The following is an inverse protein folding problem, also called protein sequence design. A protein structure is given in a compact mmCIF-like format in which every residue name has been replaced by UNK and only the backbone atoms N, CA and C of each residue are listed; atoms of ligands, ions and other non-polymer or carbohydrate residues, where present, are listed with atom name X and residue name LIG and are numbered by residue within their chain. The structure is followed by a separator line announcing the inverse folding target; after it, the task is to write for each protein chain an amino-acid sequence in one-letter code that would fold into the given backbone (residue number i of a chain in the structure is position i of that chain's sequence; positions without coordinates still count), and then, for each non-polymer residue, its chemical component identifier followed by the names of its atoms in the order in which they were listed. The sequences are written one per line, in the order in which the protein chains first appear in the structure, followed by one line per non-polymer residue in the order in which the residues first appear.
data_IF_903449553904
#
_entry.id   IF_903449553904
#
_cell.length_a   1.000
_cell.length_b   1.000
_cell.length_c   1.000
_cell.angle_alpha   90.00
_cell.angle_beta   90.00
_cell.angle_gamma   90.00
#
_symmetry.space_group_name_H-M   'P 1'
#
loop_
_entity.id
_entity.type
_entity.pdbx_description
1 polymer ?
#
# COMPACT_ATOMS: atom_id res chain seq x y z
N UNK A 1 55.52 14.44 -7.11
CA UNK A 1 54.68 15.03 -6.76
C UNK A 1 53.75 14.25 -7.56
N UNK A 2 52.50 14.42 -6.87
CA UNK A 2 51.31 13.45 -7.43
C UNK A 2 50.09 14.26 -6.96
N UNK A 3 49.68 14.36 -8.37
CA UNK A 3 48.26 15.54 -8.53
C UNK A 3 47.19 14.25 -8.54
N UNK A 4 46.52 13.95 -7.50
CA UNK A 4 45.21 14.03 -6.99
C UNK A 4 44.00 14.37 -7.36
N UNK A 5 43.24 14.10 -8.77
CA UNK A 5 42.37 14.97 -9.30
C UNK A 5 41.20 13.95 -8.84
N UNK A 6 40.84 14.06 -7.25
CA UNK A 6 39.28 13.63 -7.30
C UNK A 6 38.48 14.39 -7.28
N UNK A 7 37.84 13.72 -8.83
CA UNK A 7 36.21 14.01 -9.51
C UNK A 7 35.34 13.11 -8.65
N UNK A 8 34.12 13.96 -7.63
CA UNK A 8 32.88 13.15 -7.27
C UNK A 8 32.47 12.36 -8.20
N UNK A 9 32.28 10.94 -8.55
CA UNK A 9 31.44 10.21 -9.03
C UNK A 9 30.06 10.53 -8.67
N UNK A 10 29.36 11.29 -9.51
CA UNK A 10 28.03 11.78 -9.33
C UNK A 10 27.29 10.18 -9.56
N UNK A 11 26.50 9.77 -8.96
CA UNK A 11 25.93 8.47 -8.84
C UNK A 11 24.77 9.35 -9.46
N UNK A 12 24.37 8.43 -10.42
CA UNK A 12 23.68 8.06 -12.01
C UNK A 12 22.17 7.93 -11.21
N UNK A 13 21.04 8.73 -11.05
CA UNK A 13 20.00 8.55 -10.61
C UNK A 13 19.58 6.66 -11.31
N UNK A 14 19.15 5.77 -10.63
CA UNK A 14 18.73 4.62 -11.18
C UNK A 14 17.59 4.79 -12.15
N UNK A 15 17.87 4.17 -13.61
CA UNK A 15 17.28 3.96 -14.24
C UNK A 15 16.21 3.19 -14.37
N UNK A 16 15.02 4.51 -14.28
CA UNK A 16 13.43 3.38 -14.20
C UNK A 16 13.47 2.54 -15.45
N UNK A 17 12.66 1.22 -14.89
CA UNK A 17 12.74 0.27 -16.01
C UNK A 17 12.17 0.91 -17.59
N UNK A 18 12.45 0.36 -18.65
CA UNK A 18 12.09 0.97 -19.78
C UNK A 18 10.52 0.37 -19.78
N UNK A 19 9.79 1.18 -20.28
CA UNK A 19 8.33 0.85 -20.39
C UNK A 19 7.32 1.61 -19.84
N UNK A 20 7.18 2.28 -18.52
CA UNK A 20 6.36 3.38 -18.06
C UNK A 20 6.59 4.65 -17.95
N UNK A 21 6.15 5.60 -18.87
CA UNK A 21 6.41 6.72 -18.75
C UNK A 21 5.72 7.52 -17.30
N UNK A 22 6.38 8.29 -16.29
CA UNK A 22 6.44 8.89 -14.94
C UNK A 22 4.70 9.25 -15.13
N UNK A 23 4.16 9.54 -16.03
CA UNK A 23 2.85 10.25 -16.63
C UNK A 23 1.63 9.07 -16.59
N UNK A 24 2.25 8.24 -17.15
CA UNK A 24 1.31 7.48 -17.22
C UNK A 24 0.54 6.54 -15.67
N UNK A 25 2.54 6.07 -15.42
CA UNK A 25 1.80 5.39 -13.11
C UNK A 25 1.15 6.24 -12.80
N UNK A 26 1.36 7.71 -13.25
CA UNK A 26 0.93 8.96 -12.18
C UNK A 26 -1.02 9.36 -12.75
N UNK A 27 -1.46 8.76 -13.59
CA UNK A 27 -3.00 8.65 -14.21
C UNK A 27 -3.24 7.20 -13.88
N UNK A 28 -2.55 6.25 -13.68
CA UNK A 28 -3.30 4.84 -12.96
C UNK A 28 -3.45 5.03 -11.78
N UNK A 29 -2.24 5.47 -10.92
CA UNK A 29 -2.61 5.88 -9.35
C UNK A 29 -4.09 6.74 -9.07
N UNK A 30 -4.33 7.71 -9.91
CA UNK A 30 -5.53 8.76 -10.08
C UNK A 30 -6.65 7.81 -10.06
N UNK A 31 -6.39 6.94 -11.37
CA UNK A 31 -7.38 6.53 -11.73
C UNK A 31 -8.46 5.28 -10.74
N UNK A 32 -7.15 4.71 -9.87
CA UNK A 32 -7.41 3.59 -9.28
C UNK A 32 -7.75 3.96 -7.80
N UNK A 33 -7.42 5.11 -6.92
CA UNK A 33 -7.30 5.78 -5.94
C UNK A 33 -8.21 6.92 -5.83
N UNK A 34 -8.92 7.21 -6.85
CA UNK A 34 -9.88 8.50 -6.89
C UNK A 34 -11.19 8.11 -7.09
N UNK A 35 -12.32 8.96 -6.73
CA UNK A 35 -13.61 8.45 -7.94
C UNK A 35 -14.12 9.82 -7.95
N UNK A 36 -14.33 9.72 -9.15
CA UNK A 36 -14.90 11.05 -9.87
C UNK A 36 -15.90 11.73 -8.45
N UNK A 37 -16.34 13.10 -8.83
CA UNK A 37 -16.75 14.23 -7.98
C UNK A 37 -18.51 14.76 -8.83
N UNK A 38 -19.21 13.87 -8.23
CA UNK A 38 -20.61 13.66 -9.80
C UNK A 38 -20.86 12.83 -9.91
N UNK A 39 -21.54 11.69 -9.92
CA UNK A 39 -21.81 10.59 -9.74
C UNK A 39 -22.24 9.73 -10.73
N UNK A 40 -21.72 10.09 -12.31
CA UNK A 40 -22.51 9.86 -13.41
C UNK A 40 -21.21 9.29 -14.13
N UNK A 41 -21.99 7.99 -14.65
CA UNK A 41 -21.88 6.94 -15.32
C UNK A 41 -20.24 6.13 -15.96
N UNK A 42 -20.19 5.06 -16.20
CA UNK A 42 -19.21 4.27 -16.10
C UNK A 42 -18.07 4.97 -17.18
N UNK A 43 -18.56 5.63 -17.84
CA UNK A 43 -17.55 6.26 -19.05
C UNK A 43 -16.69 7.45 -18.62
N UNK A 44 -16.93 7.95 -16.92
CA UNK A 44 -16.33 9.07 -16.61
C UNK A 44 -15.02 8.30 -15.58
N UNK A 45 -14.81 6.65 -15.40
CA UNK A 45 -14.05 6.08 -14.67
C UNK A 45 -12.47 6.57 -14.23
N UNK A 46 -12.43 6.47 -15.57
CA UNK A 46 -11.05 6.98 -16.42
C UNK A 46 -10.71 8.39 -16.84
N UNK A 47 -11.53 9.31 -16.89
CA UNK A 47 -11.60 10.68 -17.38
C UNK A 47 -11.06 11.35 -16.09
N UNK A 48 -9.53 11.99 -16.89
CA UNK A 48 -8.75 12.93 -15.56
C UNK A 48 -9.40 14.33 -15.54
N UNK A 49 -9.93 14.86 -16.70
CA UNK A 49 -10.63 15.87 -16.73
C UNK A 49 -11.97 16.79 -15.73
N UNK A 50 -12.32 15.79 -15.65
CA UNK A 50 -13.57 15.56 -14.21
C UNK A 50 -12.72 15.73 -12.69
N UNK A 51 -13.22 16.85 -11.95
CA UNK A 51 -12.77 16.66 -10.52
C UNK A 51 -12.60 15.85 -9.94
N UNK A 52 -11.79 14.81 -9.02
CA UNK A 52 -11.56 13.93 -8.52
C UNK A 52 -11.40 13.68 -7.23
N UNK A 53 -12.30 12.93 -6.37
CA UNK A 53 -12.21 12.69 -4.82
C UNK A 53 -11.61 11.67 -4.13
N UNK A 54 -10.47 11.94 -3.21
CA UNK A 54 -10.03 10.79 -2.17
C UNK A 54 -11.69 10.43 -1.22
N UNK A 55 -11.77 9.01 -1.56
CA UNK A 55 -12.84 8.52 -0.95
C UNK A 55 -12.39 8.29 0.04
N UNK A 56 -12.72 7.72 1.31
CA UNK A 56 -12.31 7.31 2.70
C UNK A 56 -12.13 5.99 2.30
N UNK A 57 -12.61 4.81 1.64
CA UNK A 57 -12.29 3.58 1.36
C UNK A 57 -11.40 3.53 -0.04
N UNK A 58 -10.88 4.80 -0.65
CA UNK A 58 -9.66 4.90 -1.55
C UNK A 58 -8.61 5.10 -0.75
N UNK A 59 -8.59 5.90 0.74
CA UNK A 59 -7.81 6.53 1.70
C UNK A 59 -7.11 5.23 2.40
N UNK A 60 -7.95 3.93 2.68
CA UNK A 60 -7.89 2.74 3.47
C UNK A 60 -6.86 2.17 2.03
N UNK A 61 -7.08 2.12 0.87
CA UNK A 61 -6.63 1.20 0.24
C UNK A 61 -5.34 2.21 -0.07
N UNK A 62 -4.97 3.18 -0.47
CA UNK A 62 -3.50 3.66 -0.60
C UNK A 62 -2.83 3.17 0.65
N UNK A 63 -3.21 3.75 1.96
CA UNK A 63 -2.74 3.05 3.47
C UNK A 63 -2.08 1.76 3.11
N UNK A 64 -2.62 0.45 2.97
CA UNK A 64 -2.45 -0.97 2.55
C UNK A 64 -1.33 -1.37 1.55
N UNK A 65 -1.38 -0.11 0.62
CA UNK A 65 -0.65 -0.20 -0.73
C UNK A 65 0.82 0.32 -0.23
N UNK A 66 0.62 1.15 0.53
CA UNK A 66 1.86 1.99 1.05
C UNK A 66 2.47 0.75 2.24
N UNK A 67 1.51 0.34 2.95
CA UNK A 67 2.02 -1.31 4.27
C UNK A 67 3.04 -1.45 3.52
N UNK A 68 1.95 -2.27 2.36
CA UNK A 68 3.26 -3.73 1.64
C UNK A 68 4.39 -3.13 1.19
N UNK A 69 4.35 -2.45 0.06
CA UNK A 69 5.49 -1.56 0.06
C UNK A 69 7.06 -1.57 1.37
N UNK A 70 6.35 -0.74 2.36
CA UNK A 70 7.09 -1.24 3.44
C UNK A 70 7.74 -1.87 3.85
N UNK A 71 6.62 -3.22 4.09
CA UNK A 71 7.35 -4.29 4.68
C UNK A 71 7.83 -5.16 2.99
N UNK A 72 7.74 -4.69 1.93
CA UNK A 72 8.72 -5.62 0.65
C UNK A 72 10.19 -4.73 0.88
N UNK A 73 10.19 -3.50 1.41
CA UNK A 73 11.35 -2.73 1.81
C UNK A 73 12.31 -3.42 2.93
N UNK A 74 11.13 -3.46 3.98
CA UNK A 74 11.69 -4.52 4.85
C UNK A 74 11.65 -5.88 4.90
N UNK A 75 11.91 -6.41 4.05
CA UNK A 75 12.21 -7.84 3.53
C UNK A 75 10.94 -8.64 4.49
N UNK A 76 9.95 -8.23 3.96
CA UNK A 76 8.72 -8.80 4.68
C UNK A 76 8.70 -8.48 6.21
N UNK A 77 9.96 -8.07 7.14
CA UNK A 77 9.61 -7.73 8.60
C UNK A 77 9.09 -5.76 8.63
N UNK A 78 8.79 -5.81 9.54
CA UNK A 78 8.07 -4.11 10.29
C UNK A 78 8.06 -3.84 11.52
N UNK A 79 8.31 -3.07 11.88
CA UNK A 79 7.31 -2.52 13.62
C UNK A 79 6.11 -1.98 13.16
N UNK A 80 5.02 -2.42 13.91
CA UNK A 80 3.85 -2.18 13.38
C UNK A 80 3.49 -0.35 14.42
N UNK A 81 4.05 0.07 15.46
CA UNK A 81 3.91 1.42 15.91
C UNK A 81 4.79 2.27 14.89
N UNK A 82 5.72 1.76 14.10
CA UNK A 82 6.12 3.06 13.46
C UNK A 82 5.86 3.29 11.90
N UNK A 83 5.25 2.09 11.49
CA UNK A 83 4.46 1.94 10.14
C UNK A 83 3.61 2.97 10.42
N UNK A 84 2.52 2.52 11.50
CA UNK A 84 1.63 3.83 12.22
C UNK A 84 1.84 4.90 11.83
N UNK A 85 2.85 5.11 12.61
CA UNK A 85 3.65 7.08 12.75
C UNK A 85 4.00 7.22 11.25
N UNK A 86 4.65 6.72 9.98
CA UNK A 86 4.48 7.11 9.38
C UNK A 86 3.86 7.56 7.88
N UNK A 87 2.35 6.45 8.74
CA UNK A 87 1.06 6.70 7.50
C UNK A 87 0.21 7.29 8.64
N UNK A 88 0.71 8.30 9.34
CA UNK A 88 -0.33 8.94 10.61
C UNK A 88 -1.30 8.02 10.62
N UNK A 89 -1.43 6.81 10.75
CA UNK A 89 -2.60 5.83 10.95
C UNK A 89 -2.61 5.56 12.73
N UNK A 90 -4.15 5.49 13.13
CA UNK A 90 -3.81 4.95 14.61
C UNK A 90 -3.56 3.26 14.62
N UNK A 91 -2.87 3.27 15.71
CA UNK A 91 -2.68 1.42 16.10
C UNK A 91 -3.33 0.30 15.86
N UNK A 92 -4.57 1.00 15.62
CA UNK A 92 -5.78 0.10 15.62
C UNK A 92 -6.28 -0.19 14.30
N UNK A 93 -5.72 0.89 12.95
CA UNK A 93 -6.03 0.73 11.99
C UNK A 93 -4.78 0.25 11.26
N UNK A 94 -3.73 0.17 11.36
CA UNK A 94 -2.38 -0.25 11.13
C UNK A 94 -2.43 -1.47 11.84
N UNK A 95 -2.67 -2.30 12.75
CA UNK A 95 -2.79 -3.67 12.85
C UNK A 95 -3.83 -4.47 12.51
N UNK A 96 -5.31 -3.57 11.92
CA UNK A 96 -5.98 -4.32 11.22
C UNK A 96 -5.46 -4.33 9.33
N UNK A 97 -4.94 -3.24 9.06
CA UNK A 97 -4.36 -3.63 7.96
C UNK A 97 -3.14 -4.39 7.50
N UNK A 98 -2.16 -4.69 8.59
CA UNK A 98 -1.27 -5.56 8.62
C UNK A 98 -2.03 -6.84 8.30
N UNK A 99 -2.87 -7.04 9.67
CA UNK A 99 -3.65 -8.40 9.01
C UNK A 99 -4.88 -8.77 8.25
N UNK A 100 -4.99 -8.02 7.41
CA UNK A 100 -5.64 -8.03 5.99
C UNK A 100 -4.50 -8.55 4.72
N UNK A 101 -3.65 -7.73 4.83
CA UNK A 101 -2.37 -8.29 4.16
C UNK A 101 -1.75 -9.82 4.48
N UNK A 102 -2.08 -10.00 5.37
CA UNK A 102 -1.25 -11.76 5.96
C UNK A 102 -0.09 -11.62 7.01
N UNK A 103 0.01 -10.16 7.34
CA UNK A 103 0.97 -10.45 8.40
C UNK A 103 1.10 -11.15 9.42
N UNK A 104 1.85 -12.03 10.03
CA UNK A 104 2.16 -12.45 11.55
C UNK A 104 2.39 -11.82 12.39
N UNK A 105 1.92 -11.43 13.16
CA UNK A 105 1.82 -10.24 14.81
C UNK A 105 2.09 -11.30 15.68
N UNK A 106 3.52 -11.48 16.54
CA UNK A 106 3.73 -11.95 17.58
C UNK A 106 2.43 -11.80 18.72
N UNK A 107 2.04 -12.59 19.67
CA UNK A 107 1.03 -12.29 20.67
C UNK A 107 1.67 -12.09 22.06
N UNK A 108 3.30 -11.81 22.06
CA UNK A 108 3.99 -11.14 23.12
C UNK A 108 3.35 -9.89 23.76
N UNK A 109 3.08 -9.72 24.78
CA UNK A 109 2.75 -8.19 25.35
C UNK A 109 3.65 -6.98 25.11
N UNK A 110 3.73 -6.36 24.62
CA UNK A 110 3.98 -5.33 24.07
C UNK A 110 5.06 -5.07 22.79
N UNK A 111 5.08 -6.29 21.90
CA UNK A 111 5.61 -6.53 20.99
C UNK A 111 4.93 -5.87 19.83
N UNK A 112 5.46 -4.70 18.74
CA UNK A 112 4.51 -3.98 17.57
C UNK A 112 5.42 -4.89 16.74
N UNK A 113 6.40 -5.55 16.61
CA UNK A 113 6.91 -6.44 15.43
C UNK A 113 5.77 -6.94 14.57
N UNK A 114 5.84 -6.54 13.03
CA UNK A 114 5.00 -7.81 12.10
C UNK A 114 6.06 -8.51 11.19
N UNK A 115 5.27 -9.15 10.10
CA UNK A 115 6.27 -10.26 9.93
C UNK A 115 5.22 -10.74 8.55
N UNK A 116 5.44 -10.35 7.29
CA UNK A 116 5.11 -11.39 5.91
C UNK A 116 5.71 -12.70 6.07
N UNK A 117 4.41 -13.47 6.34
CA UNK A 117 4.84 -15.06 6.17
C UNK A 117 4.16 -15.96 4.98
N UNK A 118 5.28 -16.66 4.42
CA UNK A 118 5.03 -17.62 2.83
C UNK A 118 4.73 -18.62 3.60
N UNK A 119 3.53 -18.92 2.75
CA UNK A 119 2.34 -19.02 1.81
C UNK A 119 2.07 -17.81 2.76
N UNK A 120 1.16 -16.77 2.38
CA UNK A 120 0.50 -15.94 2.85
C UNK A 120 -0.65 -16.74 3.01
N UNK A 121 -1.30 -16.77 4.43
CA UNK A 121 -2.55 -17.01 4.90
C UNK A 121 -3.27 -15.62 4.74
N UNK A 122 -4.28 -16.38 3.52
CA UNK A 122 -5.11 -14.83 3.22
C UNK A 122 -5.95 -15.12 4.39
N UNK A 123 -7.14 -14.59 5.40
CA UNK A 123 -7.74 -14.32 5.92
C UNK A 123 -9.02 -14.72 5.25
N UNK A 124 -9.79 -15.77 5.81
CA UNK A 124 -10.92 -16.50 4.94
C UNK A 124 -11.99 -15.61 5.33
N UNK A 125 -12.22 -14.81 4.39
CA UNK A 125 -13.60 -14.20 4.13
C UNK A 125 -14.62 -15.01 4.62
N UNK A 126 -15.21 -15.24 5.68
CA UNK A 126 -16.66 -16.08 5.73
C UNK A 126 -17.28 -15.32 5.23
N UNK A 127 -17.54 -15.45 3.49
CA UNK A 127 -19.10 -15.52 2.91
C UNK A 127 -19.99 -15.75 3.59
N UNK A 128 -20.80 -14.58 3.59
CA UNK A 128 -22.00 -15.36 4.91
C UNK A 128 -22.12 -16.78 5.06
N UNK A 129 -22.53 -17.45 5.71
CA UNK A 129 -23.02 -18.71 5.70
C UNK A 129 -24.61 -18.53 5.17
N UNK A 130 -24.96 -18.38 4.43
CA UNK A 130 -26.69 -18.43 4.14
C UNK A 130 -27.10 -20.10 5.01
N UNK A 131 -28.22 -19.22 5.85
CA UNK A 131 -28.85 -20.30 7.19
C UNK A 131 -29.46 -21.15 6.07
N UNK A 132 -29.36 -22.52 6.77
CA UNK A 132 -29.96 -23.52 6.21
C UNK A 132 -31.83 -23.55 6.35
N UNK A 133 -32.38 -22.88 5.36
CA UNK A 133 -33.71 -23.16 5.53
C UNK A 133 -34.24 -24.56 6.27
N UNK A 134 -34.38 -24.42 7.17
CA UNK A 134 -35.58 -25.50 7.86
C UNK A 134 -36.38 -25.77 6.61
N UNK A 135 -36.85 -27.35 5.91
CA UNK A 135 -37.89 -27.25 5.50
C UNK A 135 -38.75 -27.93 7.17
#
# INVERSE_FOLDING_TARGET
MLLYSSTPRLCAPPLLPPGIEPMDAWRELLVRFTAPQGGSSRSSADDLTVTRRLTSESKHKLAMHALALALWIGHGQGDTAELAKLLSLTPKEANLYLRQLGCAMPRTRGSTACSLKLPLELPRVEQGRAAPKKR
#
